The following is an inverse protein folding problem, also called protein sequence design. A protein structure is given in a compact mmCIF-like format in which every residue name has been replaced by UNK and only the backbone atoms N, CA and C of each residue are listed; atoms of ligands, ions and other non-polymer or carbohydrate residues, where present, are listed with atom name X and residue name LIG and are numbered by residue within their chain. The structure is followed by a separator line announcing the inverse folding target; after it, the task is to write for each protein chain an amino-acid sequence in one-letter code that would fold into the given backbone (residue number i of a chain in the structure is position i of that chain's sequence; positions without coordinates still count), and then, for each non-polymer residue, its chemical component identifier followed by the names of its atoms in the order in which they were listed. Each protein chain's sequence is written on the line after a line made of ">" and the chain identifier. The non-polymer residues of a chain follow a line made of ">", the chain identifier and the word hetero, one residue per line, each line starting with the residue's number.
data_IF_216435113838
#
_entry.id   IF_216435113838
#
_cell.length_a   1.000
_cell.length_b   1.000
_cell.length_c   1.000
_cell.angle_alpha   90.00
_cell.angle_beta   90.00
_cell.angle_gamma   90.00
#
_symmetry.space_group_name_H-M   'P 1'
#
loop_
_entity.id
_entity.type
_entity.pdbx_description
1 polymer ?
#
# COMPACT_ATOMS: atom_id res chain seq x y z
N UNK A 1 -13.38 0.61 -10.55
CA UNK A 1 -12.42 -0.15 -10.63
C UNK A 1 -11.58 0.30 -10.98
N UNK A 2 -10.32 0.39 -10.19
CA UNK A 2 -8.90 1.29 -10.08
C UNK A 2 -8.19 0.66 -11.75
N UNK A 3 -7.83 1.72 -12.37
CA UNK A 3 -6.79 1.70 -13.56
C UNK A 3 -5.31 0.93 -13.52
N UNK A 4 -5.51 -0.38 -13.24
CA UNK A 4 -4.19 -1.35 -13.72
C UNK A 4 -3.33 -0.98 -14.43
N UNK A 5 -1.88 -0.92 -13.85
CA UNK A 5 -0.75 -0.62 -15.27
C UNK A 5 0.01 -1.91 -15.31
N UNK A 6 -0.02 -2.99 -16.35
CA UNK A 6 1.27 -4.09 -15.81
C UNK A 6 2.99 -3.77 -16.01
N UNK A 7 3.65 -4.13 -15.02
CA UNK A 7 4.67 -3.57 -14.67
C UNK A 7 6.23 -4.50 -15.78
N UNK A 8 6.76 -4.14 -16.31
CA UNK A 8 8.04 -4.68 -17.07
C UNK A 8 8.14 -6.60 -16.62
N UNK A 9 8.60 -6.24 -14.91
CA UNK A 9 9.46 -7.34 -14.81
C UNK A 9 8.35 -7.67 -13.12
N UNK A 10 8.15 -8.26 -13.30
CA UNK A 10 6.58 -9.20 -11.87
C UNK A 10 7.99 -8.74 -11.06
N UNK A 11 7.55 -8.52 -9.60
CA UNK A 11 7.93 -8.27 -8.26
C UNK A 11 7.65 -9.73 -7.21
N UNK A 12 8.50 -10.89 -6.86
CA UNK A 12 8.05 -11.75 -6.19
C UNK A 12 8.08 -10.75 -4.27
N UNK A 13 6.99 -11.92 -3.78
CA UNK A 13 6.46 -11.17 -2.53
C UNK A 13 6.82 -12.15 -1.72
N UNK A 14 7.64 -12.25 -0.91
CA UNK A 14 7.59 -12.92 0.42
C UNK A 14 7.36 -12.36 1.97
N UNK A 15 6.41 -13.46 2.37
CA UNK A 15 6.05 -12.93 3.57
C UNK A 15 6.99 -12.93 4.44
N UNK A 16 7.00 -12.87 6.04
CA UNK A 16 8.28 -12.58 6.86
C UNK A 16 8.36 -13.73 7.26
N UNK A 17 7.61 -14.70 7.66
CA UNK A 17 8.07 -15.82 7.73
C UNK A 17 9.50 -16.96 6.53
N UNK A 18 9.13 -15.59 5.21
CA UNK A 18 9.76 -16.51 4.20
C UNK A 18 9.19 -17.26 2.91
N UNK A 19 8.05 -17.29 3.30
CA UNK A 19 7.33 -18.29 2.53
C UNK A 19 7.15 -17.65 1.27
N UNK A 20 6.32 -17.48 0.16
CA UNK A 20 5.95 -16.85 -1.03
C UNK A 20 4.59 -16.69 -0.66
N UNK A 21 4.23 -15.59 -1.34
CA UNK A 21 2.85 -14.90 -0.87
C UNK A 21 1.75 -15.75 -1.46
N UNK A 22 0.51 -15.93 -1.20
CA UNK A 22 -0.30 -16.60 -1.72
C UNK A 22 -1.39 -15.85 -3.04
N UNK A 23 -1.07 -14.48 -2.61
CA UNK A 23 -1.18 -14.23 -4.11
C UNK A 23 -0.33 -13.47 -4.88
N UNK A 24 0.57 -14.54 -5.24
CA UNK A 24 1.70 -14.39 -6.02
C UNK A 24 2.58 -13.22 -6.18
N UNK A 25 3.28 -12.96 -7.15
CA UNK A 25 3.65 -11.97 -7.85
C UNK A 25 3.45 -10.85 -7.97
N UNK A 26 3.56 -9.27 -7.59
CA UNK A 26 2.87 -8.56 -8.56
C UNK A 26 3.46 -8.34 -9.32
N UNK A 27 2.44 -7.83 -10.54
CA UNK A 27 2.97 -7.91 -11.60
C UNK A 27 1.92 -6.38 -11.75
N UNK A 28 1.32 -6.13 -11.37
CA UNK A 28 0.65 -4.28 -11.82
C UNK A 28 1.01 -3.51 -10.72
N UNK A 29 0.90 -1.97 -11.47
CA UNK A 29 0.67 -0.93 -10.17
C UNK A 29 -0.65 -0.08 -10.85
N UNK A 30 -1.07 0.77 -9.70
CA UNK A 30 -2.18 1.42 -9.95
C UNK A 30 -1.56 2.52 -9.68
N UNK A 31 -2.45 3.71 -9.69
CA UNK A 31 -2.51 5.27 -9.38
C UNK A 31 -3.56 5.50 -8.76
N UNK A 32 -3.81 6.39 -7.74
CA UNK A 32 -5.25 6.74 -7.34
C UNK A 32 -5.27 8.01 -6.26
N UNK A 33 -6.09 8.59 -6.00
CA UNK A 33 -6.04 9.17 -5.05
C UNK A 33 -6.33 8.73 -3.55
N UNK A 34 -5.78 9.18 -2.15
CA UNK A 34 -6.19 9.05 -0.87
C UNK A 34 -6.50 10.20 -0.28
N UNK A 35 -7.60 10.42 0.09
CA UNK A 35 -8.25 10.90 1.38
C UNK A 35 -8.33 10.32 2.21
N UNK A 36 -7.73 11.42 3.22
CA UNK A 36 -7.60 11.10 4.37
C UNK A 36 -7.54 12.56 5.70
N UNK A 37 -8.67 12.99 6.20
CA UNK A 37 -8.73 13.78 7.32
C UNK A 37 -8.64 15.16 6.28
N UNK A 38 -8.77 15.34 5.03
CA UNK A 38 -8.78 16.32 4.50
C UNK A 38 -7.40 16.77 3.84
N UNK A 39 -6.58 15.59 4.21
CA UNK A 39 -5.14 15.23 3.44
C UNK A 39 -5.52 14.75 2.10
N UNK A 40 -5.52 14.99 0.77
CA UNK A 40 -5.17 14.61 -0.61
C UNK A 40 -4.84 14.54 -0.99
N UNK A 41 -3.58 12.96 -1.18
CA UNK A 41 -2.34 13.02 -2.12
C UNK A 41 -2.59 11.56 -3.66
N UNK A 42 -1.92 12.02 -4.46
CA UNK A 42 -2.19 10.87 -5.47
C UNK A 42 -0.69 9.80 -5.05
N UNK A 43 -1.29 8.73 -5.09
CA UNK A 43 -0.25 7.73 -4.74
C UNK A 43 -0.12 7.09 -6.07
N UNK A 44 0.92 5.73 -6.43
CA UNK A 44 1.23 4.57 -6.82
C UNK A 44 1.06 3.27 -6.18
N UNK A 45 0.57 2.61 -6.18
CA UNK A 45 0.80 1.47 -5.12
C UNK A 45 0.78 0.39 -6.23
N UNK A 46 1.57 -0.94 -5.60
CA UNK A 46 1.57 -1.65 -6.31
C UNK A 46 0.60 -2.72 -5.51
N UNK A 47 -0.09 -3.12 -6.70
CA UNK A 47 -1.45 -3.94 -6.66
C UNK A 47 -1.43 -5.56 -6.65
N UNK A 48 -1.55 -6.24 -5.48
CA UNK A 48 -1.59 -7.49 -5.21
C UNK A 48 -2.93 -8.15 -4.55
N UNK A 49 -3.12 -9.16 -4.31
CA UNK A 49 -4.12 -9.88 -3.31
C UNK A 49 -4.35 -9.73 -1.63
N UNK A 50 -4.56 -8.70 -1.50
CA UNK A 50 -4.55 -8.34 0.36
C UNK A 50 -5.59 -9.29 0.96
N UNK A 51 -6.75 -10.28 1.08
CA UNK A 51 -7.79 -10.22 0.81
C UNK A 51 -9.05 -9.78 1.50
N UNK A 52 -9.17 -9.25 2.56
CA UNK A 52 -9.97 -8.37 3.09
C UNK A 52 -9.60 -6.82 3.16
N UNK A 53 -7.89 -6.87 3.14
CA UNK A 53 -7.51 -5.78 3.16
C UNK A 53 -7.42 -4.56 2.17
N UNK A 54 -7.64 -3.48 1.87
CA UNK A 54 -8.24 -2.70 0.86
C UNK A 54 -6.60 -1.60 0.56
N UNK A 55 -6.02 -1.45 1.34
CA UNK A 55 -4.44 -1.14 0.82
C UNK A 55 -3.83 -1.03 2.32
N UNK A 56 -2.32 -1.64 1.59
CA UNK A 56 -1.54 -1.19 3.14
C UNK A 56 -0.34 -0.22 2.87
N UNK A 57 -0.12 0.56 3.93
CA UNK A 57 0.72 1.81 3.78
C UNK A 57 2.06 1.17 3.96
N UNK A 58 3.23 0.98 3.28
CA UNK A 58 4.37 0.43 3.82
C UNK A 58 5.14 1.87 4.23
N UNK A 59 6.64 1.18 4.76
CA UNK A 59 7.35 1.78 5.61
C UNK A 59 7.88 3.13 4.68
N UNK A 60 8.07 3.10 3.65
CA UNK A 60 8.26 3.95 2.51
C UNK A 60 7.37 5.51 2.61
N UNK A 61 5.98 4.86 2.89
CA UNK A 61 4.98 6.08 2.96
C UNK A 61 4.77 6.64 4.27
N UNK A 62 5.20 6.03 5.14
CA UNK A 62 5.33 6.36 6.56
C UNK A 62 6.48 7.19 7.10
N UNK A 63 7.96 7.03 6.32
CA UNK A 63 8.91 7.76 6.34
C UNK A 63 8.91 8.84 5.86
N UNK A 64 8.19 8.89 4.45
CA UNK A 64 8.04 10.27 4.20
C UNK A 64 7.07 11.28 4.83
N UNK A 65 6.43 10.61 5.27
CA UNK A 65 5.36 11.50 6.11
C UNK A 65 5.25 12.02 7.33
N UNK A 66 6.09 10.63 7.79
CA UNK A 66 6.30 11.04 9.51
C UNK A 66 5.31 11.27 9.98
N UNK A 67 3.90 10.47 9.87
CA UNK A 67 3.20 10.55 10.71
C UNK A 67 3.16 10.68 12.83
N UNK A 68 2.05 11.31 13.13
CA UNK A 68 1.56 10.68 14.58
C UNK A 68 0.81 9.27 14.31
N UNK A 69 0.57 8.37 15.34
CA UNK A 69 0.21 7.36 15.04
C UNK A 69 -0.41 7.21 16.54
N UNK A 70 -1.82 7.32 16.74
CA UNK A 70 -2.17 6.69 18.00
C UNK A 70 -3.01 5.16 17.91
N UNK A 71 -1.58 4.08 18.48
CA UNK A 71 -1.94 2.94 18.38
C UNK A 71 -3.40 2.09 18.98
N UNK A 72 -3.25 3.18 19.96
CA UNK A 72 -4.83 2.56 20.38
C UNK A 72 -6.06 2.54 19.91
N UNK A 73 -6.25 4.06 19.42
CA UNK A 73 -7.30 4.40 18.60
C UNK A 73 -7.02 4.04 16.77
N UNK A 74 -5.83 3.86 16.69
CA UNK A 74 -5.69 3.75 15.42
C UNK A 74 -5.87 4.93 14.45
N UNK A 75 -5.95 6.08 15.03
CA UNK A 75 -5.41 7.38 14.39
C UNK A 75 -4.56 7.66 13.59
N UNK A 76 -4.22 7.99 12.65
CA UNK A 76 -3.00 8.72 12.61
C UNK A 76 -3.42 10.14 12.21
N UNK A 77 -2.03 11.32 12.55
CA UNK A 77 -2.53 12.19 11.69
C UNK A 77 -1.27 12.63 11.17
N UNK A 78 -1.56 13.54 10.05
CA UNK A 78 -0.67 14.34 8.96
C UNK A 78 -0.43 15.52 9.41
N UNK A 79 0.66 15.70 9.35
CA UNK A 79 1.39 17.00 9.31
C UNK A 79 1.23 17.98 7.55
#
# INVERSE_FOLDING_TARGET
>A
RLPLVKLDVSIPVYNIDCTFNAGGCITHKCAFVVEYQGHREQITAKATQLGKINLILGWTWLFKHNPEIDWQTGVVTLS
#
